data_IF_493068530184
#
_entry.id   IF_493068530184
#
_cell.length_a   1.000
_cell.length_b   1.000
_cell.length_c   1.000
_cell.angle_alpha   90.00
_cell.angle_beta   90.00
_cell.angle_gamma   90.00
#
_symmetry.space_group_name_H-M   'P 1'
#
loop_
_entity.id
_entity.type
_entity.pdbx_description
1 polymer ?
#
# COMPACT_ATOMS: atom_id res chain seq x y z
N UNK A 1 9.18 23.97 66.50
CA UNK A 1 10.06 23.87 65.00
C UNK A 1 9.44 22.21 63.88
N UNK A 2 8.43 22.84 63.31
CA UNK A 2 8.06 21.58 63.08
C UNK A 2 8.93 21.36 61.80
N UNK A 3 9.48 19.43 61.23
CA UNK A 3 9.77 19.95 60.11
C UNK A 3 8.79 19.26 59.05
N UNK A 4 8.64 20.08 58.27
CA UNK A 4 7.85 20.15 56.79
C UNK A 4 8.84 19.25 55.82
N UNK A 5 8.50 18.13 55.80
CA UNK A 5 9.22 16.99 54.70
C UNK A 5 8.50 16.63 53.31
N UNK A 6 7.55 18.11 52.63
CA UNK A 6 7.23 17.49 51.47
C UNK A 6 8.00 17.28 50.35
N UNK A 7 8.45 16.26 50.20
CA UNK A 7 9.47 16.10 49.39
C UNK A 7 9.11 16.26 47.81
N UNK A 8 8.96 16.91 47.19
CA UNK A 8 9.05 17.66 45.69
C UNK A 8 10.22 16.74 45.57
N UNK A 9 9.38 15.52 44.68
CA UNK A 9 10.84 15.07 43.77
C UNK A 9 11.21 15.81 42.80
N UNK A 10 12.79 16.11 42.73
CA UNK A 10 13.19 16.91 41.96
C UNK A 10 12.87 16.20 40.12
N UNK A 11 12.20 16.86 39.14
CA UNK A 11 11.67 16.33 38.08
C UNK A 11 13.04 16.32 37.52
N UNK A 12 13.77 15.67 36.84
CA UNK A 12 14.39 15.28 36.18
C UNK A 12 14.58 16.66 34.94
N UNK A 13 15.84 17.27 34.31
CA UNK A 13 15.68 17.91 33.14
C UNK A 13 15.05 16.98 32.39
N UNK A 14 15.55 15.48 32.50
CA UNK A 14 15.34 14.82 31.53
C UNK A 14 13.64 14.43 31.53
N UNK A 15 12.82 15.08 32.17
CA UNK A 15 11.45 15.14 32.02
C UNK A 15 10.76 16.46 31.01
N UNK A 16 11.81 17.25 30.93
CA UNK A 16 11.60 18.54 30.10
C UNK A 16 12.42 18.73 28.22
N UNK A 17 13.27 17.54 28.33
CA UNK A 17 13.21 17.10 27.67
C UNK A 17 12.40 15.82 26.75
N UNK A 18 11.51 15.00 27.44
CA UNK A 18 10.59 14.48 27.11
C UNK A 18 9.09 14.92 26.67
N UNK A 19 9.43 15.63 26.67
CA UNK A 19 7.83 17.20 25.82
C UNK A 19 8.15 17.79 24.46
N UNK A 20 9.29 17.31 24.21
CA UNK A 20 9.94 19.19 23.30
C UNK A 20 9.98 18.58 21.68
N UNK A 21 10.09 17.57 20.73
CA UNK A 21 9.64 17.59 19.71
C UNK A 21 7.88 17.40 18.98
N UNK A 22 7.65 18.53 18.48
CA UNK A 22 6.06 18.32 18.20
C UNK A 22 6.35 17.37 16.81
N UNK A 23 5.07 15.84 17.03
CA UNK A 23 5.03 15.21 16.10
C UNK A 23 4.52 15.90 14.80
N UNK A 24 4.52 17.09 14.78
CA UNK A 24 4.62 17.71 12.95
C UNK A 24 5.91 17.66 12.26
N UNK A 25 7.04 17.01 12.90
CA UNK A 25 8.37 17.23 12.72
C UNK A 25 9.02 15.57 11.92
N UNK A 26 8.27 14.97 11.80
CA UNK A 26 8.30 14.10 11.17
C UNK A 26 9.52 14.09 9.51
N UNK A 27 10.34 14.06 8.58
CA UNK A 27 11.00 14.65 8.00
C UNK A 27 10.48 14.03 6.86
N UNK A 28 9.69 15.26 5.78
CA UNK A 28 9.24 15.72 4.77
C UNK A 28 10.07 14.89 3.45
N UNK A 29 11.09 14.06 4.23
CA UNK A 29 12.27 13.46 3.09
C UNK A 29 11.83 11.73 3.23
N UNK A 30 11.33 11.11 4.08
CA UNK A 30 10.96 10.13 4.61
C UNK A 30 9.90 9.38 3.88
N UNK A 31 8.81 10.72 3.60
CA UNK A 31 7.10 10.64 2.75
C UNK A 31 7.50 10.46 1.49
N UNK A 32 8.49 11.68 1.11
CA UNK A 32 8.78 11.59 -0.18
C UNK A 32 9.28 10.40 -0.69
N UNK A 33 10.49 9.67 0.20
CA UNK A 33 11.11 8.72 -0.08
C UNK A 33 10.11 7.20 -0.40
N UNK A 34 8.98 7.19 0.36
CA UNK A 34 7.71 5.93 0.27
C UNK A 34 6.91 6.52 -0.92
N UNK A 35 6.34 7.19 -0.97
CA UNK A 35 5.60 8.14 -2.17
C UNK A 35 6.41 7.49 -3.50
N UNK A 36 7.95 7.88 -3.40
CA UNK A 36 8.67 7.75 -4.67
C UNK A 36 8.58 6.52 -4.95
N UNK A 37 8.61 5.72 -4.25
CA UNK A 37 8.83 4.01 -4.28
C UNK A 37 7.47 3.50 -4.90
N UNK A 38 6.37 3.81 -4.13
CA UNK A 38 5.29 3.48 -4.77
C UNK A 38 4.72 3.59 -6.24
N UNK A 39 4.91 5.30 -6.47
CA UNK A 39 4.76 5.94 -7.67
C UNK A 39 5.62 4.93 -8.78
N UNK A 40 6.63 4.75 -8.48
CA UNK A 40 7.56 3.93 -9.38
C UNK A 40 7.27 2.81 -9.54
N UNK A 41 6.75 2.02 -8.71
CA UNK A 41 5.99 1.03 -9.37
C UNK A 41 5.11 1.46 -10.24
N UNK A 42 4.39 2.08 -9.34
CA UNK A 42 2.74 2.22 -10.44
C UNK A 42 3.24 2.58 -12.27
N UNK A 43 4.73 3.55 -12.23
CA UNK A 43 4.76 4.07 -13.34
C UNK A 43 4.95 2.79 -14.29
N UNK A 44 6.14 1.80 -13.52
CA UNK A 44 6.51 1.16 -14.06
C UNK A 44 5.33 0.05 -14.51
N UNK A 45 4.22 -0.30 -13.66
CA UNK A 45 2.96 -1.35 -13.88
C UNK A 45 2.31 -0.62 -15.41
N UNK A 46 1.88 0.56 -15.15
CA UNK A 46 1.77 1.86 -16.41
C UNK A 46 2.01 1.23 -17.81
N UNK A 47 3.45 1.72 -17.33
CA UNK A 47 4.25 1.77 -19.01
C UNK A 47 4.60 0.01 -19.86
N UNK A 48 4.69 -0.42 -18.53
CA UNK A 48 4.69 -2.63 -18.89
C UNK A 48 3.07 -2.58 -19.13
N UNK A 49 1.84 -1.94 -19.14
CA UNK A 49 0.59 -2.28 -19.49
C UNK A 49 0.51 -1.44 -20.88
N UNK A 50 1.23 -0.76 -21.35
CA UNK A 50 1.12 0.76 -22.15
C UNK A 50 2.09 -0.28 -23.37
N UNK A 51 3.44 -0.47 -23.45
CA UNK A 51 4.43 -1.38 -24.40
C UNK A 51 3.06 -2.72 -24.65
N UNK A 52 2.86 -3.62 -23.65
CA UNK A 52 2.27 -4.49 -24.08
C UNK A 52 0.85 -4.69 -24.79
N UNK A 53 -0.19 -3.40 -24.87
CA UNK A 53 -0.91 -3.24 -25.80
C UNK A 53 -0.28 -2.95 -26.90
N UNK A 54 0.33 -1.87 -27.23
CA UNK A 54 1.36 -1.92 -28.16
C UNK A 54 1.72 -2.45 -29.27
N UNK A 55 2.51 -3.51 -28.29
CA UNK A 55 2.99 -4.74 -29.67
C UNK A 55 1.49 -5.61 -29.98
N UNK A 56 0.71 -6.10 -29.12
CA UNK A 56 -0.73 -6.86 -29.76
C UNK A 56 -1.23 -5.54 -30.63
N UNK A 57 -1.45 -4.41 -30.75
CA UNK A 57 -1.64 -3.18 -31.59
C UNK A 57 -0.75 -3.63 -32.92
N UNK A 58 0.38 -3.34 -32.96
CA UNK A 58 0.82 -3.64 -33.73
C UNK A 58 1.48 -4.96 -34.83
N UNK A 59 1.35 -5.67 -33.88
CA UNK A 59 1.59 -7.40 -34.76
C UNK A 59 0.13 -8.16 -34.96
N UNK A 60 -0.39 -8.22 -36.36
CA UNK A 60 -1.27 -8.37 -36.62
C UNK A 60 -1.42 -9.92 -36.82
N UNK A 61 -0.17 -10.71 -36.50
CA UNK A 61 -0.19 -12.27 -36.30
C UNK A 61 -1.09 -12.56 -34.95
N UNK A 62 -0.29 -11.61 -33.79
CA UNK A 62 -0.94 -12.01 -32.53
C UNK A 62 -2.39 -11.34 -32.39
N UNK A 63 -2.88 -10.20 -32.83
CA UNK A 63 -4.63 -10.05 -32.97
C UNK A 63 -5.08 -11.12 -33.88
N UNK A 64 -5.30 -12.01 -34.64
CA UNK A 64 -5.28 -12.70 -35.53
C UNK A 64 -5.63 -13.99 -34.68
N UNK A 65 -4.54 -14.29 -34.18
CA UNK A 65 -4.30 -15.43 -32.84
C UNK A 65 -5.49 -15.39 -31.41
N UNK A 66 -5.35 -14.05 -31.35
CA UNK A 66 -5.96 -13.47 -29.89
C UNK A 66 -7.52 -13.72 -30.33
N UNK A 67 -8.16 -13.38 -31.11
CA UNK A 67 -9.38 -13.71 -31.86
C UNK A 67 -9.94 -14.69 -32.14
N UNK A 68 -9.22 -15.89 -32.55
CA UNK A 68 -9.38 -16.92 -32.94
C UNK A 68 -9.46 -17.88 -31.68
N UNK A 69 -8.72 -17.67 -30.32
CA UNK A 69 -8.97 -18.11 -29.14
C UNK A 69 -9.28 -17.18 -28.37
N UNK A 70 -10.91 -16.89 -28.17
CA UNK A 70 -11.50 -16.47 -27.04
C UNK A 70 -11.66 -17.43 -25.69
N UNK A 71 -10.77 -18.03 -25.57
CA UNK A 71 -10.24 -18.79 -24.58
C UNK A 71 -9.42 -18.26 -23.67
N UNK A 72 -8.51 -17.70 -24.33
CA UNK A 72 -7.51 -17.28 -23.70
C UNK A 72 -7.74 -15.60 -22.44
N UNK A 73 -8.73 -15.18 -22.82
CA UNK A 73 -9.37 -13.89 -22.32
C UNK A 73 -9.61 -14.48 -20.99
N UNK A 74 -10.61 -15.44 -21.03
CA UNK A 74 -11.19 -15.99 -19.85
C UNK A 74 -10.11 -16.91 -18.87
N UNK A 75 -9.27 -17.84 -19.51
CA UNK A 75 -8.02 -17.91 -18.63
C UNK A 75 -7.54 -17.09 -18.12
N UNK A 76 -6.91 -15.90 -18.66
CA UNK A 76 -5.96 -15.01 -18.23
C UNK A 76 -6.80 -13.72 -17.27
N UNK A 77 -7.97 -13.84 -16.99
CA UNK A 77 -9.11 -13.20 -16.38
C UNK A 77 -9.43 -13.98 -15.14
N UNK A 78 -9.56 -15.39 -14.78
CA UNK A 78 -9.42 -16.20 -13.92
C UNK A 78 -8.28 -16.29 -13.17
N UNK A 79 -6.92 -16.56 -14.04
CA UNK A 79 -5.66 -16.40 -13.99
C UNK A 79 -5.06 -14.67 -12.97
N UNK A 80 -5.33 -13.86 -13.48
CA UNK A 80 -5.64 -12.76 -12.79
C UNK A 80 -5.68 -12.88 -11.21
N UNK A 81 -7.55 -13.13 -10.89
CA UNK A 81 -8.17 -13.37 -10.05
C UNK A 81 -7.23 -14.47 -9.03
N UNK A 82 -6.91 -15.34 -9.50
CA UNK A 82 -5.81 -16.64 -8.49
C UNK A 82 -4.71 -16.04 -8.10
N UNK A 83 -3.87 -14.86 -8.95
CA UNK A 83 -2.89 -14.32 -8.50
C UNK A 83 -3.19 -13.23 -7.16
N UNK A 84 -4.24 -12.33 -7.53
CA UNK A 84 -4.93 -11.58 -6.03
C UNK A 84 -5.36 -12.33 -5.52
N UNK A 85 -6.09 -13.34 -5.16
CA UNK A 85 -6.18 -14.14 -4.23
C UNK A 85 -4.89 -14.58 -3.50
N UNK A 86 -3.67 -15.12 -4.62
CA UNK A 86 -2.70 -15.23 -3.85
C UNK A 86 -1.60 -14.30 -3.23
N UNK A 87 -1.86 -12.93 -3.93
CA UNK A 87 -1.19 -11.86 -3.41
C UNK A 87 -1.53 -11.26 -2.37
N UNK A 88 -2.62 -11.61 -1.71
CA UNK A 88 -3.77 -11.13 -0.35
C UNK A 88 -3.16 -11.94 0.75
N UNK A 89 -3.25 -13.65 0.18
CA UNK A 89 -2.81 -14.49 1.21
C UNK A 89 -1.22 -13.93 1.61
N UNK A 90 -0.50 -13.74 0.88
CA UNK A 90 1.07 -13.60 1.01
C UNK A 90 1.79 -12.18 1.21
N UNK A 91 0.94 -10.91 1.40
CA UNK A 91 1.20 -10.17 1.25
C UNK A 91 2.39 -9.11 2.20
N UNK A 92 2.69 -9.69 3.24
CA UNK A 92 3.05 -9.63 4.39
C UNK A 92 4.38 -10.90 4.04
N UNK A 93 4.93 -10.96 2.95
CA UNK A 93 5.97 -11.91 2.92
C UNK A 93 6.59 -10.90 1.59
N UNK A 94 7.61 -10.28 2.32
CA UNK A 94 9.16 -9.90 1.05
C UNK A 94 9.70 -10.63 0.61
N UNK A 95 10.18 -10.86 0.14
CA UNK A 95 9.88 -10.60 -1.63
C UNK A 95 9.15 -11.07 -2.28
N UNK A 96 8.49 -12.24 -1.95
CA UNK A 96 7.52 -12.71 -2.58
C UNK A 96 6.50 -11.47 -2.76
N UNK A 97 5.86 -11.11 -2.55
CA UNK A 97 4.98 -9.71 -2.70
C UNK A 97 5.16 -9.37 -3.95
N UNK A 98 6.25 -8.79 -4.13
CA UNK A 98 6.38 -8.23 -5.58
C UNK A 98 6.79 -8.89 -6.60
N UNK A 99 6.93 -10.23 -6.82
CA UNK A 99 6.91 -10.91 -7.45
C UNK A 99 5.38 -11.06 -7.98
N UNK A 100 4.75 -11.49 -7.09
CA UNK A 100 3.58 -11.94 -7.15
C UNK A 100 2.42 -10.52 -7.66
N UNK A 101 3.15 -9.58 -7.64
CA UNK A 101 2.76 -7.88 -7.92
C UNK A 101 2.82 -8.10 -9.16
N UNK A 102 3.99 -8.19 -9.52
CA UNK A 102 4.85 -7.82 -11.36
C UNK A 102 4.08 -9.43 -11.83
N UNK A 103 4.14 -10.72 -11.40
CA UNK A 103 2.96 -11.61 -12.13
C UNK A 103 1.11 -11.14 -12.30
N UNK A 104 1.02 -10.50 -11.29
CA UNK A 104 -0.58 -9.71 -12.03
C UNK A 104 -0.34 -8.83 -12.61
N UNK A 105 0.48 -7.95 -12.31
CA UNK A 105 0.30 -6.94 -13.51
C UNK A 105 0.87 -7.34 -14.93
N UNK A 106 1.75 -8.21 -15.06
CA UNK A 106 1.61 -8.94 -16.15
C UNK A 106 0.56 -9.62 -17.17
N UNK A 107 -0.94 -10.13 -15.77
CA UNK A 107 -1.74 -11.01 -16.33
C UNK A 107 -2.58 -9.62 -16.58
N UNK A 108 -2.62 -8.67 -16.04
CA UNK A 108 -3.59 -7.27 -15.96
C UNK A 108 -2.95 -6.96 -17.31
N UNK A 109 -2.04 -6.49 -17.84
CA UNK A 109 -1.25 -6.05 -19.12
C UNK A 109 -1.64 -6.89 -19.76
N UNK A 110 -1.67 -8.12 -20.63
CA UNK A 110 -1.92 -9.07 -21.32
C UNK A 110 -4.09 -9.12 -21.44
N UNK A 111 -4.70 -8.89 -20.42
CA UNK A 111 -5.86 -8.69 -20.64
C UNK A 111 -6.44 -7.45 -21.36
N UNK A 112 -5.52 -6.41 -20.74
CA UNK A 112 -5.94 -4.99 -21.50
C UNK A 112 -5.66 -5.08 -22.67
N UNK A 113 -4.20 -5.61 -23.12
CA UNK A 113 -4.01 -5.62 -24.52
C UNK A 113 -4.26 -6.48 -25.49
N UNK A 114 -5.44 -7.73 -24.86
CA UNK A 114 -6.29 -8.24 -25.70
C UNK A 114 -7.72 -7.71 -25.59
N UNK A 115 -7.98 -6.63 -24.80
CA UNK A 115 -9.38 -6.10 -24.87
C UNK A 115 -9.34 -4.81 -25.83
N UNK A 116 -8.34 -4.36 -26.11
CA UNK A 116 -7.98 -3.12 -26.95
C UNK A 116 -7.70 -3.40 -27.85
N UNK A 117 -7.70 -4.40 -28.50
CA UNK A 117 -7.80 -4.99 -30.28
C UNK A 117 -9.05 -5.37 -30.87
N UNK A 118 -10.06 -5.39 -30.26
CA UNK A 118 -11.69 -5.22 -30.56
C UNK A 118 -11.84 -3.30 -30.73
N UNK A 119 -11.02 -2.51 -29.94
CA UNK A 119 -11.89 -1.23 -30.30
C UNK A 119 -10.35 -0.59 -31.27
N UNK A 120 -10.89 0.74 -32.08
CA UNK A 120 -10.00 1.48 -32.76
C UNK A 120 -8.97 2.00 -31.69
N UNK A 121 -7.44 2.22 -32.38
CA UNK A 121 -6.17 2.55 -32.14
C UNK A 121 -6.60 4.18 -31.59
N UNK A 122 -7.21 4.73 -32.27
CA UNK A 122 -7.90 6.51 -32.14
C UNK A 122 -8.43 6.48 -30.54
N UNK A 123 -9.49 5.85 -30.39
CA UNK A 123 -10.46 5.82 -29.28
C UNK A 123 -9.49 5.47 -28.31
N UNK A 124 -8.62 4.02 -28.34
CA UNK A 124 -7.82 3.79 -27.28
C UNK A 124 -6.95 4.81 -26.83
N UNK A 125 -6.28 5.35 -27.45
CA UNK A 125 -5.63 6.37 -27.15
C UNK A 125 -5.79 8.16 -26.82
N UNK A 126 -6.79 8.16 -27.36
CA UNK A 126 -7.64 9.23 -26.64
C UNK A 126 -8.27 8.82 -25.14
N UNK A 127 -8.45 7.58 -25.13
CA UNK A 127 -9.09 7.56 -23.73
C UNK A 127 -7.72 7.41 -22.62
N UNK A 128 -6.49 6.81 -22.99
CA UNK A 128 -5.23 6.69 -22.34
C UNK A 128 -4.67 7.80 -21.80
N UNK A 129 -4.83 9.19 -23.19
CA UNK A 129 -4.65 10.40 -22.42
C UNK A 129 -5.42 11.12 -21.50
N UNK A 130 -6.53 10.96 -21.88
CA UNK A 130 -7.93 11.46 -20.83
C UNK A 130 -7.49 11.00 -18.90
N UNK A 131 -7.39 9.86 -19.31
CA UNK A 131 -6.89 9.09 -18.04
C UNK A 131 -6.24 8.89 -17.20
N UNK A 132 -4.78 9.44 -18.25
CA UNK A 132 -3.61 10.24 -17.47
C UNK A 132 -3.35 11.10 -16.90
N UNK A 133 -4.20 12.21 -17.82
CA UNK A 133 -4.51 13.36 -17.22
C UNK A 133 -5.01 13.42 -16.21
N UNK A 134 -6.09 12.78 -16.07
CA UNK A 134 -7.28 12.53 -14.79
C UNK A 134 -6.56 12.15 -13.58
N UNK A 135 -5.65 11.08 -13.53
CA UNK A 135 -5.36 10.57 -12.86
C UNK A 135 -3.67 11.68 -12.03
N UNK A 136 -3.19 12.08 -13.43
CA UNK A 136 -2.22 12.90 -12.46
C UNK A 136 -2.44 14.36 -11.59
N UNK A 137 -3.94 14.58 -12.47
CA UNK A 137 -4.44 15.79 -11.87
C UNK A 137 -4.85 15.50 -10.19
N UNK A 138 -5.99 14.46 -10.28
CA UNK A 138 -6.38 13.97 -8.90
C UNK A 138 -5.33 13.83 -8.01
N UNK A 139 -4.15 12.91 -8.59
CA UNK A 139 -2.83 13.06 -7.64
C UNK A 139 -2.76 13.64 -6.87
N UNK A 140 -1.97 15.24 -7.89
CA UNK A 140 -1.47 16.50 -7.73
C UNK A 140 -2.63 17.14 -6.95
N UNK A 141 -3.85 16.86 -7.06
CA UNK A 141 -4.51 17.82 -6.13
C UNK A 141 -4.84 17.05 -4.77
N UNK A 142 -4.55 15.97 -5.02
CA UNK A 142 -4.73 15.15 -3.54
C UNK A 142 -3.68 15.33 -2.42
N UNK A 143 -2.19 15.41 -3.19
CA UNK A 143 -1.23 15.36 -2.59
C UNK A 143 -1.11 17.13 -2.02
N UNK A 144 -1.47 18.42 -2.80
CA UNK A 144 -2.06 19.61 -2.14
C UNK A 144 -3.04 19.62 -1.49
N UNK A 145 -3.94 19.15 -0.88
CA UNK A 145 -5.10 19.24 -0.40
C UNK A 145 -5.30 18.97 1.18
N UNK A 146 -5.38 19.80 2.03
CA UNK A 146 -5.59 19.26 3.54
C UNK A 146 -6.92 19.02 3.89
N UNK A 147 -7.37 18.51 3.16
CA UNK A 147 -9.09 18.00 3.73
C UNK A 147 -8.93 16.57 3.31
N UNK A 148 -9.20 15.96 4.65
CA UNK A 148 -9.09 14.77 5.24
C UNK A 148 -10.43 13.59 4.33
N UNK A 149 -10.01 13.13 3.54
CA UNK A 149 -10.69 12.17 2.76
C UNK A 149 -10.84 10.56 3.56
N UNK A 150 -10.78 10.61 5.23
CA UNK A 150 -10.98 9.43 5.60
C UNK A 150 -12.48 8.49 5.25
N UNK A 151 -13.14 9.77 5.88
CA UNK A 151 -14.88 9.14 5.96
C UNK A 151 -15.37 8.82 3.88
N UNK A 152 -14.82 9.11 3.44
CA UNK A 152 -15.44 8.31 2.08
C UNK A 152 -14.95 6.85 1.61
N UNK A 153 -14.63 6.32 2.14
CA UNK A 153 -14.24 5.32 2.33
C UNK A 153 -15.20 4.15 2.13
N UNK A 154 -15.53 4.08 3.66
CA UNK A 154 -17.43 3.36 3.26
C UNK A 154 -18.28 3.32 2.11
N UNK A 155 -18.13 4.50 1.58
CA UNK A 155 -19.38 5.35 0.34
C UNK A 155 -18.37 4.69 -0.50
N UNK A 156 -17.17 5.00 -0.75
CA UNK A 156 -16.70 4.18 -1.97
C UNK A 156 -17.07 3.01 -2.03
N UNK A 157 -16.53 2.00 -1.02
CA UNK A 157 -16.47 0.74 -0.96
C UNK A 157 -17.93 0.38 -1.22
N UNK A 158 -19.21 1.12 -0.66
CA UNK A 158 -20.40 0.62 -1.34
C UNK A 158 -20.76 0.69 -2.26
N UNK A 159 -20.10 1.99 -2.79
CA UNK A 159 -20.61 2.18 -4.99
C UNK A 159 -19.70 1.31 -5.18
N UNK A 160 -19.14 0.79 -5.03
CA UNK A 160 -18.37 -0.07 -5.74
C UNK A 160 -19.16 -1.71 -5.60
N UNK A 161 -19.99 -2.14 -4.82
CA UNK A 161 -20.48 -2.85 -4.83
C UNK A 161 -21.86 -2.80 -5.56
N UNK A 162 -22.31 -1.76 -5.72
CA UNK A 162 -23.25 -1.15 -6.41
C UNK A 162 -23.26 -1.63 -8.00
N UNK A 163 -21.70 -1.19 -8.54
CA UNK A 163 -21.69 -0.96 -9.85
C UNK A 163 -21.41 -2.26 -10.21
N UNK A 164 -20.03 -3.08 -9.06
CA UNK A 164 -20.40 -4.58 -9.48
C UNK A 164 -21.52 -5.32 -9.69
N UNK A 165 -23.01 -5.33 -9.25
CA UNK A 165 -24.45 -5.62 -9.21
C UNK A 165 -24.81 -5.18 -10.62
N UNK A 166 -24.53 -3.67 -11.35
CA UNK A 166 -24.97 -3.59 -12.01
C UNK A 166 -24.47 -4.14 -13.72
N UNK A 167 -23.03 -4.60 -13.30
CA UNK A 167 -22.20 -5.21 -14.08
C UNK A 167 -23.03 -6.64 -14.52
N UNK A 168 -23.69 -7.46 -13.66
CA UNK A 168 -24.47 -8.94 -13.82
C UNK A 168 -25.60 -8.19 -14.41
N UNK A 169 -26.73 -7.01 -13.94
CA UNK A 169 -27.53 -6.99 -14.16
C UNK A 169 -27.63 -6.12 -16.13
N UNK A 170 -26.25 -5.93 -16.52
CA UNK A 170 -26.14 -5.43 -17.85
C UNK A 170 -26.27 -6.64 -18.89
N UNK A 171 -26.13 -7.57 -18.07
CA UNK A 171 -26.43 -9.10 -19.04
C UNK A 171 -28.17 -9.18 -19.46
N UNK A 172 -28.90 -8.81 -18.50
CA UNK A 172 -30.51 -8.98 -18.51
C UNK A 172 -30.76 -7.95 -19.66
N UNK A 173 -30.41 -6.55 -19.10
CA UNK A 173 -30.80 -5.50 -19.88
C UNK A 173 -29.59 -4.82 -20.75
N UNK A 174 -30.05 -4.84 -22.23
CA UNK A 174 -28.87 -4.86 -22.96
C UNK A 174 -29.01 -3.72 -23.81
N UNK A 175 -28.47 -2.14 -23.31
CA UNK A 175 -28.77 -1.13 -24.09
C UNK A 175 -27.98 -0.21 -23.79
N UNK A 176 -27.48 0.41 -25.16
CA UNK A 176 -26.43 1.43 -25.63
C UNK A 176 -26.71 2.96 -23.91
N UNK A 177 -27.32 3.06 -23.99
CA UNK A 177 -27.65 4.25 -23.27
C UNK A 177 -27.18 3.72 -21.85
N UNK A 178 -27.61 2.72 -21.28
CA UNK A 178 -27.06 2.30 -20.05
C UNK A 178 -25.79 1.61 -19.88
N UNK A 179 -25.18 1.44 -20.60
CA UNK A 179 -23.68 1.16 -20.70
C UNK A 179 -22.86 2.58 -21.12
N UNK A 180 -23.48 3.43 -21.47
CA UNK A 180 -22.73 5.02 -21.48
C UNK A 180 -22.76 5.32 -19.65
N UNK A 181 -23.82 5.28 -19.40
CA UNK A 181 -23.93 5.86 -17.97
C UNK A 181 -23.72 5.27 -17.13
N UNK A 182 -23.70 3.56 -16.98
CA UNK A 182 -22.56 2.62 -16.27
C UNK A 182 -20.98 3.32 -16.24
N UNK A 183 -20.68 3.30 -17.71
CA UNK A 183 -19.37 3.58 -17.80
C UNK A 183 -19.15 4.82 -16.94
N UNK A 184 -19.89 5.95 -17.26
CA UNK A 184 -19.21 7.15 -17.03
C UNK A 184 -19.39 7.56 -15.30
N UNK A 185 -20.49 6.82 -14.53
CA UNK A 185 -20.55 6.59 -13.06
C UNK A 185 -19.01 5.67 -12.78
N UNK A 186 -19.01 4.79 -13.42
CA UNK A 186 -17.56 4.34 -13.02
C UNK A 186 -16.28 4.71 -13.42
N UNK A 187 -16.49 5.09 -14.09
CA UNK A 187 -15.05 6.37 -14.30
C UNK A 187 -15.20 7.61 -13.26
N UNK A 188 -16.35 8.15 -12.95
CA UNK A 188 -16.43 8.76 -11.75
C UNK A 188 -15.84 8.20 -10.25
N UNK A 189 -16.20 7.30 -9.94
CA UNK A 189 -16.03 6.23 -8.79
C UNK A 189 -14.43 6.27 -8.68
N UNK A 190 -14.14 5.49 -9.82
CA UNK A 190 -12.35 4.83 -9.78
C UNK A 190 -11.63 6.48 -9.27
N UNK A 191 -12.53 7.81 -10.11
CA UNK A 191 -11.87 9.18 -9.55
C UNK A 191 -11.68 9.26 -8.23
N UNK A 192 -12.82 8.91 -7.49
CA UNK A 192 -12.99 9.22 -6.31
C UNK A 192 -12.14 7.67 -5.38
N UNK A 193 -11.99 6.69 -5.91
CA UNK A 193 -11.02 5.32 -5.28
C UNK A 193 -9.69 6.45 -5.60
N UNK A 194 -8.90 7.26 -6.56
CA UNK A 194 -7.51 7.29 -6.75
C UNK A 194 -7.18 8.33 -5.50
N UNK A 195 -8.19 9.49 -5.67
CA UNK A 195 -8.27 9.91 -4.32
C UNK A 195 -7.90 9.38 -2.76
N UNK A 196 -9.52 9.09 -2.08
CA UNK A 196 -8.85 8.10 -1.36
C UNK A 196 -7.46 7.12 -1.03
N UNK A 197 -7.25 6.68 -2.04
CA UNK A 197 -6.04 5.95 -2.04
C UNK A 197 -4.49 6.23 -1.99
N UNK A 198 -4.40 7.91 -2.89
CA UNK A 198 -3.25 8.46 -2.68
C UNK A 198 -3.36 9.35 -1.11
N UNK A 199 -4.76 9.62 -0.56
CA UNK A 199 -5.03 9.92 0.44
C UNK A 199 -4.72 8.98 1.82
N UNK A 200 -4.78 8.07 1.51
CA UNK A 200 -4.38 6.66 2.69
C UNK A 200 -3.15 6.35 2.32
N UNK A 201 -2.65 6.61 1.10
CA UNK A 201 -1.09 5.89 1.04
C UNK A 201 -0.36 7.71 1.75
N UNK A 202 -0.70 8.42 1.55
CA UNK A 202 -0.06 10.06 2.41
C UNK A 202 -0.48 9.97 3.83
N UNK A 203 -1.14 8.72 4.71
CA UNK A 203 -1.44 8.97 5.74
C UNK A 203 -1.01 7.97 6.24
N UNK A 204 -0.71 6.52 5.88
CA UNK A 204 -0.19 5.44 6.17
C UNK A 204 1.50 5.82 6.69
N UNK A 205 1.99 6.81 5.96
CA UNK A 205 3.29 7.08 6.72
C UNK A 205 3.42 8.09 8.03
N UNK A 206 2.15 8.29 8.56
CA UNK A 206 2.00 9.26 9.92
C UNK A 206 2.22 8.24 11.31
N UNK A 207 1.44 7.10 11.11
CA UNK A 207 1.37 6.16 12.31
C UNK A 207 2.15 4.85 12.36
N UNK A 208 3.17 4.88 11.76
CA UNK A 208 4.00 3.50 11.38
C UNK A 208 5.63 3.54 11.72
N UNK A 209 5.92 5.07 11.79
CA UNK A 209 7.17 5.91 11.86
C UNK A 209 7.59 6.03 13.24
N UNK A 210 6.80 5.40 14.17
CA UNK A 210 7.14 5.44 15.73
C UNK A 210 7.79 4.10 16.16
N UNK A 211 8.01 2.70 15.46
CA UNK A 211 8.49 2.08 15.60
C UNK A 211 9.58 1.49 14.39
N UNK A 212 9.83 1.94 13.00
CA UNK A 212 10.61 1.31 12.37
C UNK A 212 11.75 3.09 11.71
N UNK A 213 11.76 3.60 12.52
CA UNK A 213 12.95 4.66 12.59
C UNK A 213 13.81 3.96 14.25
N UNK A 214 13.17 3.41 14.59
CA UNK A 214 14.81 3.12 16.35
C UNK A 214 15.85 2.16 15.61
N UNK A 215 15.32 1.08 14.70
CA UNK A 215 16.12 0.05 14.33
C UNK A 215 17.39 0.48 13.48
N UNK A 216 17.03 2.23 12.63
CA UNK A 216 17.95 2.21 11.43
C UNK A 216 18.76 3.64 12.16
N UNK A 217 17.73 4.42 12.63
CA UNK A 217 18.45 5.91 13.32
C UNK A 217 19.87 5.83 14.28
N UNK A 218 19.48 4.51 14.96
CA UNK A 218 20.91 4.56 16.55
C UNK A 218 22.09 4.09 15.58
N UNK A 219 22.18 3.48 14.06
CA UNK A 219 23.58 2.85 13.52
C UNK A 219 24.09 4.49 12.84
N UNK A 220 23.22 5.26 12.25
CA UNK A 220 23.64 6.24 11.49
C UNK A 220 24.45 8.03 12.80
N UNK A 221 23.60 7.88 13.64
CA UNK A 221 23.99 8.58 14.89
C UNK A 221 24.91 8.62 16.24
N UNK A 222 25.39 7.35 15.74
CA UNK A 222 26.72 6.93 16.94
C UNK A 222 28.02 6.92 15.87
N UNK A 223 27.99 7.18 14.56
CA UNK A 223 29.17 7.86 14.14
C UNK A 223 29.97 9.10 13.96
N UNK A 224 28.87 10.07 14.69
CA UNK A 224 29.42 11.19 14.68
C UNK A 224 29.63 12.05 15.76
N UNK A 225 29.70 11.42 17.39
CA UNK A 225 30.23 11.46 18.48
C UNK A 225 30.78 10.79 18.95
N UNK A 226 32.74 10.56 17.66
CA UNK A 226 33.85 10.33 18.66
C UNK A 226 34.19 12.07 18.99
N UNK A 227 34.69 12.38 20.42
CA UNK A 227 35.20 13.34 20.77
C UNK A 227 36.63 13.01 20.44
N UNK A 228 36.97 13.58 19.95
CA UNK A 228 38.74 13.76 19.37
C UNK A 228 39.28 14.33 21.07
N UNK A 229 39.76 13.30 21.70
CA UNK A 229 41.13 13.07 22.50
C UNK A 229 40.79 13.09 23.79
N UNK A 230 40.85 12.47 24.56
CA UNK A 230 42.35 12.38 25.65
C UNK A 230 42.37 11.32 26.28
N UNK A 231 43.82 11.13 25.92
CA UNK A 231 44.82 10.73 26.85
C UNK A 231 44.67 9.43 27.95
N UNK A 232 45.08 8.23 28.24
CA UNK A 232 45.58 7.34 29.02
C UNK A 232 45.59 7.80 30.33
N UNK A 233 45.17 6.65 31.41
CA UNK A 233 45.79 6.72 32.53
C UNK A 233 45.21 5.26 32.99
N UNK A 234 45.95 4.45 33.08
CA UNK A 234 45.62 2.64 33.99
C UNK A 234 45.34 3.10 35.29
N UNK A 235 44.84 2.12 35.68
CA UNK A 235 44.63 1.28 36.63
C UNK A 235 43.57 0.26 36.75
N UNK A 236 44.37 -1.32 36.66
CA UNK A 236 43.91 -2.62 37.63
C UNK A 236 44.45 -2.52 39.12
N UNK A 237 44.00 -3.13 39.82
CA UNK A 237 42.65 -4.51 39.72
C UNK A 237 42.25 -4.88 41.08
N UNK A 238 41.48 -5.22 41.04
CA UNK A 238 40.96 -6.50 41.94
C UNK A 238 39.58 -6.63 42.46
N UNK A 239 39.16 -7.70 42.34
CA UNK A 239 39.25 -9.32 42.90
C UNK A 239 37.91 -9.16 44.08
N UNK A 240 36.98 -9.99 44.24
CA UNK A 240 36.77 -11.40 45.04
C UNK A 240 35.09 -11.98 44.50
N UNK A 241 35.30 -13.16 44.52
CA UNK A 241 34.30 -14.27 45.04
C UNK A 241 32.82 -14.07 44.18
N UNK A 242 32.24 -14.86 43.97
CA UNK A 242 32.00 -16.54 43.89
C UNK A 242 30.52 -17.06 44.13
N UNK A 243 30.55 -18.00 43.14
CA UNK A 243 29.01 -19.12 43.27
C UNK A 243 28.10 -19.02 43.24
N UNK A 244 26.80 -19.81 42.78
CA UNK A 244 26.39 -20.29 41.59
C UNK A 244 25.03 -20.35 41.01
N UNK A 245 24.49 -19.88 40.30
CA UNK A 245 23.11 -20.73 39.65
C UNK A 245 21.95 -20.89 40.62
N UNK A 246 20.93 -20.49 40.21
CA UNK A 246 19.75 -21.25 39.90
C UNK A 246 18.68 -20.80 38.45
N UNK A 247 18.26 -21.99 37.99
CA UNK A 247 17.60 -22.21 37.12
C UNK A 247 16.35 -22.87 37.62
N UNK A 248 15.11 -22.35 37.45
CA UNK A 248 13.47 -22.90 37.15
C UNK A 248 12.89 -21.86 37.15
N UNK A 249 11.48 -22.35 36.13
CA UNK A 249 10.88 -23.01 35.24
C UNK A 249 9.06 -22.92 35.14
N UNK A 250 9.27 -22.84 33.99
CA UNK A 250 7.56 -22.60 33.37
C UNK A 250 6.95 -24.10 33.42
N UNK A 251 5.79 -23.76 34.34
CA UNK A 251 4.66 -25.02 33.35
C UNK A 251 3.23 -24.13 34.01
N UNK A 252 2.58 -23.28 32.49
CA UNK A 252 1.34 -23.01 33.64
C UNK A 252 -0.06 -22.74 31.91
N UNK A 253 -0.24 -23.56 30.89
CA UNK A 253 -1.34 -23.69 30.39
C UNK A 253 -2.64 -23.37 30.71
N UNK A 254 -3.32 -22.51 30.22
CA UNK A 254 -4.76 -22.15 30.35
C UNK A 254 -5.55 -20.86 29.25
N UNK A 255 -5.74 -21.69 28.55
CA UNK A 255 -7.20 -21.07 27.80
C UNK A 255 -7.94 -19.85 27.81
N UNK A 256 -7.90 -18.55 27.22
CA UNK A 256 -8.82 -17.65 26.77
C UNK A 256 -9.11 -17.00 25.38
N UNK A 257 -9.99 -17.70 24.74
CA UNK A 257 -10.31 -17.63 23.60
C UNK A 257 -10.50 -15.61 22.67
N UNK A 258 -9.99 -15.42 21.73
CA UNK A 258 -10.41 -14.65 21.05
C UNK A 258 -11.06 -14.87 19.78
N UNK A 259 -12.08 -13.89 19.98
CA UNK A 259 -13.09 -13.95 18.51
C UNK A 259 -13.27 -12.55 17.93
N UNK A 260 -12.71 -12.86 16.85
CA UNK A 260 -13.37 -12.04 15.68
C UNK A 260 -12.57 -10.39 15.05
N UNK A 261 -11.16 -11.65 14.22
CA UNK A 261 -10.57 -10.45 13.22
C UNK A 261 -10.65 -11.84 11.61
N UNK A 262 -11.15 -12.46 11.57
CA UNK A 262 -10.98 -13.83 10.44
C UNK A 262 -12.06 -13.09 9.44
N UNK A 263 -13.08 -12.25 9.49
CA UNK A 263 -14.11 -12.24 8.73
C UNK A 263 -14.03 -10.89 7.22
N UNK A 264 -12.69 -10.39 7.23
CA UNK A 264 -13.11 -9.47 5.76
C UNK A 264 -12.23 -10.32 4.64
N UNK A 265 -11.23 -11.17 5.08
CA UNK A 265 -10.79 -12.06 3.59
C UNK A 265 -11.79 -12.63 3.03
N UNK A 266 -12.88 -12.91 3.25
CA UNK A 266 -13.73 -13.72 2.43
C UNK A 266 -14.49 -12.42 1.75
N UNK A 267 -14.45 -10.99 1.84
CA UNK A 267 -15.30 -10.29 0.75
C UNK A 267 -14.58 -9.81 -0.54
N UNK A 268 -12.78 -9.76 -0.10
CA UNK A 268 -12.79 -9.68 -1.67
C UNK A 268 -12.24 -10.08 -2.40
N UNK A 269 -13.19 -11.51 -2.41
CA UNK A 269 -13.02 -13.11 -3.16
C UNK A 269 -14.25 -11.99 -4.73
N UNK A 270 -14.98 -11.51 -4.34
CA UNK A 270 -16.20 -11.50 -5.54
C UNK A 270 -16.04 -9.78 -6.01
N UNK A 271 -15.40 -8.86 -5.94
CA UNK A 271 -15.15 -7.66 -6.35
C UNK A 271 -14.46 -7.39 -7.81
N UNK A 272 -13.47 -8.53 -7.79
CA UNK A 272 -12.83 -8.32 -9.42
C UNK A 272 -13.46 -9.12 -10.54
N UNK A 273 -14.37 -9.96 -10.69
CA UNK A 273 -15.49 -10.23 -11.30
C UNK A 273 -16.28 -9.35 -12.60
N UNK A 274 -15.91 -8.18 -12.15
CA UNK A 274 -17.11 -6.38 -12.87
C UNK A 274 -16.22 -5.80 -13.57
N UNK A 275 -14.60 -5.26 -13.75
CA UNK A 275 -13.91 -4.92 -14.47
C UNK A 275 -13.82 -5.76 -15.47
#
# INVERSE_FOLDING_TARGET
>A
MAPQDARYPCSSIEDDFNYGSCVASASVHIRMAFLRKVYTILSLQVLLTTVTSALFLYFESIRTFVHESPVLILVLSLGSFGVLLALTLHRHKHPLNLYLLSGFTLLEALTVAFVVTFYDVYIVLQAFVLTTAVFLGLTVYTLQSKRDFSKFGAGLFTALWILCLSGILKFFFHSETVELVIAAVGALLFCGFIVYDTHSLMHRLSPEDSNFGTHLGGAALQARARPRGRRCACAEPRLSAGVPGVQCADPGRGSGGQPGRRKCVGFLSACAACV
#
